data_IF_767831800266
#
_entry.id   IF_767831800266
#
_cell.length_a   1.000
_cell.length_b   1.000
_cell.length_c   1.000
_cell.angle_alpha   90.00
_cell.angle_beta   90.00
_cell.angle_gamma   90.00
#
_symmetry.space_group_name_H-M   'P 1'
#
loop_
_entity.id
_entity.type
_entity.pdbx_description
1 polymer ?
#
# COMPACT_ATOMS: atom_id res chain seq x y z
N UNK A 1 -4.11 -66.50 8.03
CA UNK A 1 -3.83 -65.12 8.86
C UNK A 1 -3.28 -63.67 8.03
N UNK A 2 -4.45 -63.29 7.96
CA UNK A 2 -4.22 -61.79 7.19
C UNK A 2 -4.43 -60.59 7.77
N UNK A 3 -3.15 -60.31 7.39
CA UNK A 3 -2.05 -58.65 8.45
C UNK A 3 -3.16 -58.04 7.53
N UNK A 4 -3.29 -56.76 8.93
CA UNK A 4 -4.51 -55.84 7.94
C UNK A 4 -2.97 -54.15 8.19
N UNK A 5 -2.76 -54.04 6.75
CA UNK A 5 -1.82 -52.91 6.01
C UNK A 5 -2.56 -51.35 6.87
N UNK A 6 -1.57 -51.09 7.81
CA UNK A 6 -1.91 -49.73 8.15
C UNK A 6 -1.83 -48.74 7.00
N UNK A 7 -3.07 -48.32 7.08
CA UNK A 7 -2.68 -46.82 6.26
C UNK A 7 -2.27 -45.36 6.79
N UNK A 8 -1.26 -45.56 6.84
CA UNK A 8 -0.39 -44.13 7.01
C UNK A 8 -1.21 -43.04 6.47
N UNK A 9 -2.31 -41.93 6.90
CA UNK A 9 -2.34 -40.54 6.68
C UNK A 9 -1.33 -39.79 6.87
N UNK A 10 -1.00 -39.55 5.60
CA UNK A 10 0.05 -38.51 6.02
C UNK A 10 -0.84 -36.62 6.11
N UNK A 11 -1.27 -36.62 7.45
CA UNK A 11 -1.61 -35.19 7.56
C UNK A 11 -0.68 -33.75 7.10
N UNK A 12 -0.58 -33.37 6.03
CA UNK A 12 -0.06 -32.40 5.50
C UNK A 12 -0.45 -31.13 5.97
N UNK A 13 0.25 -30.91 7.18
CA UNK A 13 -0.06 -29.81 7.76
C UNK A 13 0.21 -28.56 7.00
N UNK A 14 -1.08 -27.64 6.01
CA UNK A 14 -0.57 -26.91 5.20
C UNK A 14 -1.05 -25.62 6.43
N UNK A 15 0.22 -25.09 6.85
CA UNK A 15 0.88 -23.83 7.30
C UNK A 15 -0.09 -23.16 6.60
N UNK A 16 -1.52 -22.01 6.93
CA UNK A 16 -1.83 -21.23 6.30
C UNK A 16 -1.25 -20.10 6.66
N UNK A 17 -0.77 -19.74 5.60
CA UNK A 17 0.50 -18.71 5.06
C UNK A 17 -0.44 -17.17 5.67
N UNK A 18 -0.20 -16.58 7.06
CA UNK A 18 -0.28 -15.77 7.72
C UNK A 18 -0.48 -14.98 6.81
N UNK A 19 -1.54 -13.77 6.29
CA UNK A 19 -1.77 -12.90 5.57
C UNK A 19 -0.76 -11.62 6.28
N UNK A 20 0.36 -11.04 5.08
CA UNK A 20 1.05 -10.21 5.40
C UNK A 20 0.69 -8.88 5.22
N UNK A 21 0.23 -8.21 6.21
CA UNK A 21 -0.05 -6.80 5.76
C UNK A 21 0.05 -5.60 6.94
N UNK A 22 0.41 -4.85 6.34
CA UNK A 22 1.26 -3.56 7.36
C UNK A 22 0.21 -2.57 7.58
N UNK A 23 0.35 -1.25 7.84
CA UNK A 23 -0.36 -0.04 8.51
C UNK A 23 0.23 1.17 7.33
N UNK A 24 -0.16 2.25 6.70
CA UNK A 24 0.49 3.11 6.04
C UNK A 24 0.33 3.94 7.58
N UNK A 25 1.74 4.89 7.71
CA UNK A 25 2.17 5.95 8.98
C UNK A 25 1.07 7.13 8.69
N UNK A 26 0.58 7.82 7.32
CA UNK A 26 -0.64 8.60 7.55
C UNK A 26 -1.97 8.68 8.24
N UNK A 27 -2.41 7.44 8.26
CA UNK A 27 -3.64 6.55 9.04
C UNK A 27 -2.99 7.20 10.75
N UNK A 28 -2.11 7.75 11.10
CA UNK A 28 -1.34 8.06 12.40
C UNK A 28 -0.82 9.38 12.15
N UNK A 29 -1.13 10.38 11.63
CA UNK A 29 -0.18 11.37 10.95
C UNK A 29 0.04 12.52 12.06
N UNK A 30 -1.15 12.39 12.93
CA UNK A 30 -0.96 13.61 13.97
C UNK A 30 -0.30 13.11 14.99
N UNK A 31 -0.36 12.01 15.50
CA UNK A 31 0.55 11.01 16.51
C UNK A 31 2.04 10.98 16.01
N UNK A 32 2.11 10.69 14.77
CA UNK A 32 3.61 10.58 14.20
C UNK A 32 4.90 11.92 14.44
N UNK A 33 3.05 13.14 13.62
CA UNK A 33 4.04 14.18 14.13
C UNK A 33 4.23 14.50 15.79
N UNK A 34 3.52 14.19 16.45
CA UNK A 34 3.92 14.35 18.26
C UNK A 34 4.85 13.97 18.53
N UNK A 35 4.96 12.52 18.47
CA UNK A 35 5.85 11.23 19.29
C UNK A 35 6.00 10.64 17.83
N UNK A 36 7.04 10.41 16.98
CA UNK A 36 7.13 8.88 15.88
C UNK A 36 7.29 8.16 16.64
N UNK A 37 8.30 7.98 17.94
CA UNK A 37 9.06 6.84 18.47
C UNK A 37 7.63 6.15 18.99
N UNK A 38 7.33 6.73 19.92
CA UNK A 38 5.90 6.42 20.91
C UNK A 38 5.01 5.91 20.44
N UNK A 39 4.79 6.32 19.09
CA UNK A 39 3.49 5.96 18.40
C UNK A 39 3.94 4.74 17.22
N UNK A 40 4.94 4.31 17.18
CA UNK A 40 5.67 3.10 16.68
C UNK A 40 5.86 1.68 17.66
N UNK A 41 5.99 2.33 18.58
CA UNK A 41 5.92 1.22 19.89
C UNK A 41 4.30 1.00 20.41
N UNK A 42 3.60 1.70 20.15
CA UNK A 42 2.11 1.76 20.23
C UNK A 42 1.66 0.56 19.05
N UNK A 43 2.45 0.78 17.80
CA UNK A 43 1.87 0.15 16.76
C UNK A 43 2.31 -1.31 16.80
N UNK A 44 3.64 -1.44 17.20
CA UNK A 44 4.51 -3.11 17.25
C UNK A 44 3.33 -3.33 18.87
N UNK A 45 3.29 -2.85 19.79
CA UNK A 45 2.31 -3.43 20.71
C UNK A 45 0.98 -4.18 20.44
N UNK A 46 0.02 -3.38 19.16
CA UNK A 46 -0.71 -3.90 18.59
C UNK A 46 -0.70 -5.31 17.64
N UNK A 47 1.04 -5.62 17.27
CA UNK A 47 1.19 -6.60 16.93
C UNK A 47 1.30 -6.04 15.14
N UNK A 48 1.89 -5.32 14.97
CA UNK A 48 1.87 -5.01 13.43
C UNK A 48 3.16 -5.20 13.52
N UNK A 49 3.88 -5.73 12.20
CA UNK A 49 5.20 -6.34 11.93
C UNK A 49 5.67 -5.55 10.32
N UNK A 50 4.74 -4.88 10.18
CA UNK A 50 5.01 -3.94 8.64
C UNK A 50 4.18 -2.85 8.84
N UNK A 51 5.62 -1.81 8.34
CA UNK A 51 4.66 -0.34 7.94
C UNK A 51 5.10 0.22 6.13
N UNK A 52 4.16 0.92 5.99
CA UNK A 52 4.74 2.14 5.15
C UNK A 52 4.70 3.08 5.76
N UNK A 53 5.64 3.93 5.27
CA UNK A 53 5.86 5.50 5.68
C UNK A 53 5.40 6.35 4.69
N UNK A 54 5.64 7.74 4.72
CA UNK A 54 5.39 8.69 4.15
C UNK A 54 6.16 9.82 4.75
N UNK A 55 6.55 10.29 3.25
CA UNK A 55 7.35 11.45 3.61
C UNK A 55 6.95 12.89 4.19
N UNK A 56 7.08 12.75 5.41
CA UNK A 56 6.45 13.95 6.22
C UNK A 56 7.54 15.03 6.68
N UNK A 57 7.43 15.97 7.98
CA UNK A 57 7.69 17.29 8.31
C UNK A 57 9.26 16.76 8.33
N UNK A 58 9.49 15.37 8.80
CA UNK A 58 10.81 15.14 9.67
C UNK A 58 11.92 14.00 8.53
N UNK A 59 10.79 13.94 6.90
CA UNK A 59 11.64 13.43 6.08
C UNK A 59 11.11 11.79 5.81
N UNK A 60 11.79 11.38 5.35
CA UNK A 60 11.38 9.80 5.05
C UNK A 60 11.28 8.98 5.95
N UNK A 61 12.70 9.24 7.08
CA UNK A 61 13.34 8.46 8.34
C UNK A 61 12.73 9.50 9.79
N UNK A 62 11.49 10.20 9.61
CA UNK A 62 11.26 10.45 10.74
C UNK A 62 12.64 10.95 11.65
N UNK A 63 13.29 12.02 11.21
CA UNK A 63 14.29 12.61 11.76
C UNK A 63 15.45 12.06 12.44
N UNK A 64 15.50 10.70 11.93
CA UNK A 64 16.65 9.80 12.04
C UNK A 64 17.80 9.61 10.39
N UNK A 65 18.69 8.73 10.84
CA UNK A 65 19.34 8.65 9.52
C UNK A 65 18.81 7.33 8.76
N UNK A 66 18.69 6.07 8.12
CA UNK A 66 17.82 5.45 7.55
C UNK A 66 18.48 4.24 8.35
N UNK A 67 19.74 4.26 8.67
CA UNK A 67 19.94 3.05 9.06
C UNK A 67 19.80 3.03 11.01
N UNK A 68 19.68 4.03 11.49
CA UNK A 68 19.35 4.16 12.92
C UNK A 68 17.40 4.08 12.96
N UNK A 69 16.95 4.36 11.93
CA UNK A 69 15.31 4.26 11.93
C UNK A 69 14.86 2.72 11.75
N UNK A 70 16.24 1.71 10.68
CA UNK A 70 16.18 0.53 10.68
C UNK A 70 16.41 -0.37 12.04
N UNK A 71 17.22 0.14 12.52
CA UNK A 71 17.44 -0.30 13.76
C UNK A 71 16.61 -0.30 14.68
N UNK A 72 16.22 0.56 15.08
CA UNK A 72 14.64 1.23 15.65
C UNK A 72 13.75 -0.08 15.45
N UNK A 73 12.98 -0.31 14.12
CA UNK A 73 12.62 -0.71 13.90
C UNK A 73 12.58 -2.40 14.18
N UNK A 74 13.77 -2.58 13.64
CA UNK A 74 13.98 -3.99 14.07
C UNK A 74 14.24 -4.26 15.65
N UNK A 75 14.54 -3.59 16.51
CA UNK A 75 14.56 -3.22 18.29
C UNK A 75 12.79 -3.40 18.92
N UNK A 76 11.73 -3.00 17.37
CA UNK A 76 10.30 -3.60 17.65
C UNK A 76 10.32 -4.66 16.90
N UNK A 77 10.90 -5.45 16.31
CA UNK A 77 10.40 -6.19 15.44
C UNK A 77 9.67 -5.98 14.16
N UNK A 78 9.91 -4.69 13.70
CA UNK A 78 9.29 -4.56 12.79
C UNK A 78 9.99 -4.26 11.75
N UNK A 79 9.11 -4.01 10.51
CA UNK A 79 10.08 -3.48 9.04
C UNK A 79 8.98 -2.40 8.70
N UNK A 80 10.13 -1.47 7.93
CA UNK A 80 9.42 -0.72 6.61
C UNK A 80 9.67 -1.41 5.38
N UNK A 81 8.54 -1.78 4.76
CA UNK A 81 8.68 -2.41 3.11
C UNK A 81 8.29 -1.52 2.51
N UNK A 82 7.57 -0.02 2.78
CA UNK A 82 7.80 0.84 1.55
C UNK A 82 7.37 2.21 2.28
N UNK A 83 7.72 3.32 1.05
CA UNK A 83 6.94 4.79 1.76
C UNK A 83 6.45 5.28 0.46
N UNK A 84 5.36 6.16 0.96
CA UNK A 84 5.23 7.67 -0.09
C UNK A 84 6.15 8.24 0.30
N UNK A 85 6.74 8.82 -1.36
CA UNK A 85 7.95 9.43 -1.03
C UNK A 85 7.34 10.41 -2.40
N UNK A 86 7.42 12.16 -2.31
CA UNK A 86 7.52 13.30 -3.01
C UNK A 86 8.77 13.51 -4.08
N UNK A 87 8.55 14.40 -4.45
CA UNK A 87 9.08 14.77 -4.98
C UNK A 87 9.93 14.05 -6.08
N UNK A 88 9.01 13.50 -7.27
CA UNK A 88 9.30 12.36 -8.00
C UNK A 88 9.75 13.35 -9.28
N UNK A 89 10.22 14.67 -9.20
CA UNK A 89 10.52 15.19 -10.73
C UNK A 89 11.62 15.60 -10.35
N UNK A 90 11.87 15.71 -9.18
CA UNK A 90 13.12 15.77 -8.96
C UNK A 90 14.15 14.53 -9.04
N UNK A 91 14.69 13.86 -9.86
CA UNK A 91 15.43 12.65 -10.10
C UNK A 91 16.83 12.19 -8.63
N UNK A 92 17.09 13.57 -9.10
CA UNK A 92 18.72 13.32 -8.27
C UNK A 92 18.37 13.40 -6.81
N UNK A 93 17.34 14.17 -6.18
CA UNK A 93 16.32 14.09 -4.93
C UNK A 93 15.57 12.21 -5.08
N UNK A 94 15.32 11.92 -5.58
CA UNK A 94 14.86 10.66 -5.54
C UNK A 94 16.01 9.71 -5.76
N UNK A 95 16.89 9.69 -6.37
CA UNK A 95 18.02 8.95 -6.43
C UNK A 95 18.43 8.64 -5.43
N UNK A 96 18.82 9.70 -4.55
CA UNK A 96 19.44 9.47 -2.99
C UNK A 96 18.33 9.04 -2.06
N UNK A 97 16.93 8.92 -1.72
CA UNK A 97 16.04 8.39 -1.13
C UNK A 97 15.63 6.76 -1.70
N UNK A 98 16.38 6.79 -2.77
CA UNK A 98 16.37 5.28 -3.29
C UNK A 98 17.03 4.35 -2.85
N UNK A 99 18.06 5.66 -3.02
CA UNK A 99 19.93 4.53 -2.21
C UNK A 99 19.34 4.23 -0.72
N UNK A 100 19.43 5.14 -0.03
CA UNK A 100 19.08 5.31 1.61
C UNK A 100 17.90 4.25 1.45
N UNK A 101 16.93 3.99 0.50
CA UNK A 101 15.51 3.29 0.65
C UNK A 101 16.18 1.35 0.43
N UNK A 102 16.64 1.40 -0.46
CA UNK A 102 17.95 -0.04 -0.93
C UNK A 102 18.78 -0.49 -0.05
N UNK A 103 19.09 0.62 0.59
CA UNK A 103 20.30 0.02 2.24
C UNK A 103 19.80 -0.68 3.26
N UNK A 104 18.24 -0.44 3.36
CA UNK A 104 17.47 -0.27 4.31
C UNK A 104 17.03 -1.77 4.42
N UNK A 105 16.48 -2.29 2.83
CA UNK A 105 16.09 -3.34 2.46
C UNK A 105 14.46 -2.79 2.33
N UNK A 106 14.28 -1.82 1.87
CA UNK A 106 12.32 -1.14 1.48
C UNK A 106 12.34 -1.82 0.32
N UNK A 107 11.23 -2.18 0.19
CA UNK A 107 10.62 -2.71 -0.90
C UNK A 107 10.58 -2.06 -2.38
N UNK A 108 9.60 -0.77 -2.00
CA UNK A 108 8.75 0.46 -3.08
C UNK A 108 9.18 1.43 -2.05
N UNK A 109 9.38 2.49 -3.00
CA UNK A 109 8.97 3.58 -3.28
C UNK A 109 8.27 4.13 -3.96
N UNK A 110 7.23 4.86 -3.07
CA UNK A 110 5.78 5.06 -3.61
C UNK A 110 5.49 6.41 -4.17
N UNK A 111 4.84 6.81 -5.35
CA UNK A 111 4.65 8.16 -5.29
C UNK A 111 2.89 8.29 -5.35
N UNK A 112 2.50 9.00 -4.13
CA UNK A 112 1.20 9.28 -3.68
C UNK A 112 0.31 9.81 -4.17
N UNK A 113 0.99 10.79 -5.19
CA UNK A 113 -0.32 11.29 -5.72
C UNK A 113 0.61 12.33 -6.71
N UNK A 114 -0.38 12.98 -8.14
CA UNK A 114 -0.05 13.90 -9.09
C UNK A 114 -0.20 15.03 -8.96
N UNK A 115 0.52 16.03 -9.51
CA UNK A 115 -0.06 17.32 -9.76
C UNK A 115 0.06 17.30 -11.49
N UNK A 116 -0.20 19.25 -11.59
CA UNK A 116 -0.10 19.20 -13.49
C UNK A 116 -1.59 19.17 -14.20
N UNK A 117 -2.61 18.69 -13.64
CA UNK A 117 -4.11 18.52 -13.92
C UNK A 117 -4.13 17.00 -14.76
N UNK A 118 -5.90 17.19 -14.78
CA UNK A 118 -6.22 16.02 -15.40
C UNK A 118 -6.37 15.68 -16.91
N UNK A 119 -5.24 15.75 -17.71
CA UNK A 119 -5.00 15.89 -19.10
C UNK A 119 -4.21 14.85 -19.67
N UNK A 120 -4.17 13.89 -20.89
CA UNK A 120 -3.90 12.57 -21.47
C UNK A 120 -2.77 13.26 -21.23
N UNK A 121 -2.13 14.37 -21.66
CA UNK A 121 -0.57 14.24 -22.07
C UNK A 121 0.20 14.38 -20.40
N UNK A 122 -0.33 15.69 -19.82
CA UNK A 122 0.04 15.73 -18.49
C UNK A 122 0.41 13.79 -18.09
N UNK A 123 -0.52 12.98 -18.03
CA UNK A 123 -0.15 11.75 -17.43
C UNK A 123 0.72 10.64 -18.49
N UNK A 124 0.81 10.76 -19.87
CA UNK A 124 2.02 10.72 -20.39
C UNK A 124 3.49 10.97 -19.94
N UNK A 125 3.63 12.46 -19.75
CA UNK A 125 4.69 12.56 -19.19
C UNK A 125 4.73 12.16 -17.77
N UNK A 126 4.30 12.02 -16.81
CA UNK A 126 4.59 11.56 -15.55
C UNK A 126 4.41 9.39 -16.12
N UNK A 127 4.43 9.19 -16.95
CA UNK A 127 4.47 7.56 -17.66
C UNK A 127 6.14 8.01 -18.06
N UNK A 128 6.20 8.43 -18.69
CA UNK A 128 7.87 8.84 -18.63
C UNK A 128 8.86 9.20 -16.93
N UNK A 129 8.24 9.96 -16.42
CA UNK A 129 9.15 10.14 -15.20
C UNK A 129 9.01 8.40 -14.74
N UNK A 130 8.09 8.00 -14.60
CA UNK A 130 7.57 7.22 -13.69
C UNK A 130 9.17 5.79 -14.09
N UNK A 131 9.13 5.27 -15.27
CA UNK A 131 9.91 4.79 -16.10
C UNK A 131 11.18 5.22 -15.27
N UNK A 132 11.74 6.13 -15.53
CA UNK A 132 12.97 6.74 -14.95
C UNK A 132 13.04 6.24 -13.54
N UNK A 133 12.15 7.09 -12.63
CA UNK A 133 12.14 6.54 -11.36
C UNK A 133 12.25 5.21 -11.37
N UNK A 134 11.81 4.34 -11.74
CA UNK A 134 11.78 2.74 -11.40
C UNK A 134 13.16 2.33 -12.25
N UNK A 135 13.73 2.91 -13.18
CA UNK A 135 15.24 2.54 -13.55
C UNK A 135 16.02 2.66 -12.29
N UNK A 136 16.02 4.19 -11.41
CA UNK A 136 16.51 4.16 -10.43
C UNK A 136 16.21 3.64 -9.06
N UNK A 137 15.26 3.50 -9.43
CA UNK A 137 15.07 2.37 -8.03
C UNK A 137 15.62 0.91 -7.91
N UNK A 138 15.37 0.50 -9.59
CA UNK A 138 16.31 -1.03 -9.58
C UNK A 138 17.41 -0.98 -9.59
N UNK A 139 18.31 0.67 -10.03
CA UNK A 139 19.77 0.13 -10.05
C UNK A 139 19.96 0.25 -8.43
N UNK A 140 19.40 0.83 -7.37
CA UNK A 140 19.85 0.74 -5.89
C UNK A 140 18.71 -0.28 -5.30
N UNK A 141 18.62 -1.32 -5.68
CA UNK A 141 17.84 -2.65 -5.13
C UNK A 141 16.54 -2.05 -4.03
N UNK A 142 15.81 -1.60 -4.89
CA UNK A 142 14.20 -1.30 -4.12
C UNK A 142 13.81 -0.77 -5.74
N UNK A 143 12.15 -0.74 -5.61
CA UNK A 143 11.38 -0.77 -6.55
C UNK A 143 10.54 0.88 -6.81
N UNK A 144 9.47 1.04 -7.60
CA UNK A 144 9.22 2.21 -7.67
C UNK A 144 7.35 1.62 -8.29
N UNK A 145 6.46 2.10 -7.54
CA UNK A 145 5.32 2.58 -8.05
C UNK A 145 4.47 3.65 -7.63
N UNK A 146 2.87 3.77 -8.00
CA UNK A 146 2.14 4.81 -8.37
C UNK A 146 0.94 4.21 -7.77
N UNK A 147 0.56 5.17 -6.15
CA UNK A 147 -0.39 5.06 -5.41
C UNK A 147 -1.96 5.69 -6.59
N UNK A 148 -3.10 5.25 -6.62
CA UNK A 148 -3.80 5.90 -7.14
C UNK A 148 -5.06 6.82 -6.04
N UNK A 149 -5.61 8.07 -6.80
CA UNK A 149 -6.64 8.44 -6.34
C UNK A 149 -7.91 7.92 -7.61
N UNK A 150 -8.67 8.91 -6.68
CA UNK A 150 -10.15 8.95 -7.44
C UNK A 150 -10.34 9.61 -8.83
N UNK A 151 -9.00 10.86 -8.82
CA UNK A 151 -9.16 11.14 -10.48
C UNK A 151 -8.46 10.54 -11.51
N UNK A 152 -7.56 9.20 -10.93
CA UNK A 152 -6.93 8.63 -11.78
C UNK A 152 -7.98 7.61 -12.62
N UNK A 153 -9.52 7.54 -11.91
CA UNK A 153 -10.08 6.95 -12.70
C UNK A 153 -11.28 7.44 -13.49
N UNK A 154 -10.88 8.83 -14.05
CA UNK A 154 -11.34 9.97 -14.53
C UNK A 154 -11.40 9.80 -16.06
N UNK A 155 -12.37 9.57 -17.09
CA UNK A 155 -12.40 9.42 -18.27
C UNK A 155 -12.13 10.45 -19.33
N UNK A 156 -10.72 11.04 -19.97
CA UNK A 156 -10.51 12.17 -20.53
C UNK A 156 -10.41 11.90 -22.57
N UNK A 157 -11.40 12.07 -23.22
CA UNK A 157 -11.26 12.10 -24.41
C UNK A 157 -11.70 10.37 -24.54
N UNK A 158 -12.50 9.41 -23.25
CA UNK A 158 -12.59 8.34 -23.49
C UNK A 158 -11.87 7.63 -23.28
N UNK A 159 -10.70 8.08 -22.92
CA UNK A 159 -9.99 6.91 -21.97
C UNK A 159 -9.60 7.30 -20.59
N UNK A 160 -9.43 6.06 -19.37
CA UNK A 160 -9.02 6.20 -18.35
C UNK A 160 -7.80 6.73 -18.43
N UNK A 161 -7.68 7.71 -17.42
CA UNK A 161 -6.40 8.36 -16.90
C UNK A 161 -5.82 7.33 -16.15
N UNK A 162 -5.98 6.02 -15.40
CA UNK A 162 -5.32 5.08 -14.69
C UNK A 162 -4.79 4.37 -15.85
N UNK A 163 -5.29 4.08 -17.31
CA UNK A 163 -4.92 3.23 -18.25
C UNK A 163 -3.91 4.09 -19.09
N UNK A 164 -3.92 5.36 -19.25
CA UNK A 164 -2.94 5.96 -19.79
C UNK A 164 -1.36 5.81 -19.00
N UNK A 165 -1.86 6.02 -17.64
CA UNK A 165 0.00 5.84 -16.87
C UNK A 165 0.07 4.07 -17.08
N UNK A 166 -0.34 3.35 -16.93
CA UNK A 166 -0.45 1.60 -16.92
C UNK A 166 0.20 1.20 -18.53
N UNK A 167 -0.61 1.67 -19.62
CA UNK A 167 0.07 1.62 -21.14
C UNK A 167 1.42 1.94 -21.30
N UNK A 168 1.62 3.20 -20.72
CA UNK A 168 2.96 3.86 -20.83
C UNK A 168 4.18 4.33 -20.02
N UNK A 169 3.88 3.12 -19.04
CA UNK A 169 4.77 2.56 -18.12
C UNK A 169 5.50 1.14 -18.33
N UNK A 170 6.60 1.30 -18.55
CA UNK A 170 7.37 -0.25 -18.30
C UNK A 170 7.05 -1.30 -17.11
N UNK A 171 6.65 -2.40 -17.45
CA UNK A 171 5.86 -3.41 -16.73
C UNK A 171 6.67 -3.97 -15.46
N UNK A 172 8.06 -3.72 -16.14
CA UNK A 172 9.60 -4.04 -15.53
C UNK A 172 9.92 -3.51 -14.46
N UNK A 173 9.76 -1.89 -14.84
CA UNK A 173 10.19 -0.98 -13.55
C UNK A 173 9.12 -0.11 -12.70
N UNK A 174 7.76 -0.04 -13.47
CA UNK A 174 6.90 0.73 -12.45
C UNK A 174 5.96 -0.43 -12.31
N UNK A 175 5.63 -0.46 -11.02
CA UNK A 175 4.31 -1.70 -10.16
C UNK A 175 3.49 0.00 -9.86
N UNK A 176 2.08 -0.81 -9.70
CA UNK A 176 0.74 0.19 -8.60
C UNK A 176 0.59 -0.28 -7.56
N UNK A 177 0.06 0.21 -6.74
CA UNK A 177 -0.46 0.06 -5.87
C UNK A 177 -1.95 0.45 -5.78
N UNK A 178 -2.98 -0.10 -5.69
CA UNK A 178 -4.62 0.18 -5.73
C UNK A 178 -5.30 0.66 -3.90
N UNK A 179 -5.09 1.82 -4.08
CA UNK A 179 -5.86 2.03 -3.35
C UNK A 179 -7.83 1.80 -3.65
N UNK A 180 -8.32 0.96 -3.20
CA UNK A 180 -9.57 0.06 -2.98
C UNK A 180 -10.62 0.96 -2.96
N UNK A 181 -10.28 2.28 -2.04
CA UNK A 181 -11.38 3.08 -1.38
C UNK A 181 -11.69 4.12 -2.75
N UNK A 182 -10.45 4.05 -2.87
CA UNK A 182 -10.22 5.20 -4.29
C UNK A 182 -11.24 5.04 -5.51
N UNK A 183 -10.67 3.64 -5.73
CA UNK A 183 -11.54 2.92 -6.73
C UNK A 183 -13.01 3.15 -6.82
N UNK A 184 -13.62 2.71 -5.44
CA UNK A 184 -14.74 2.17 -5.19
C UNK A 184 -15.37 4.05 -4.96
N UNK A 185 -15.07 4.94 -4.64
CA UNK A 185 -15.17 6.26 -4.53
C UNK A 185 -15.17 6.82 -6.06
N UNK A 186 -14.38 6.43 -6.99
CA UNK A 186 -14.35 6.71 -8.08
C UNK A 186 -15.90 6.31 -8.93
N UNK A 187 -16.85 5.00 -8.71
CA UNK A 187 -17.88 4.13 -9.08
C UNK A 187 -17.32 3.01 -9.83
N UNK A 188 -15.94 2.91 -9.78
CA UNK A 188 -15.42 1.81 -10.59
C UNK A 188 -14.56 0.86 -9.19
N UNK A 189 -14.79 -0.65 -10.08
CA UNK A 189 -14.86 -2.34 -9.31
C UNK A 189 -13.54 -2.31 -9.75
N UNK A 190 -12.79 -2.95 -8.25
CA UNK A 190 -11.29 -3.24 -8.14
C UNK A 190 -11.25 -4.53 -8.48
N UNK A 191 -11.89 -5.29 -9.27
CA UNK A 191 -12.45 -6.83 -9.32
C UNK A 191 -11.65 -6.46 -11.02
N UNK A 192 -12.86 -5.68 -11.60
CA UNK A 192 -12.55 -5.35 -13.05
C UNK A 192 -11.00 -4.79 -13.31
N UNK A 193 -10.31 -4.09 -12.47
CA UNK A 193 -9.46 -3.51 -12.66
C UNK A 193 -7.81 -4.34 -12.03
N UNK A 194 -8.35 -5.16 -11.17
CA UNK A 194 -7.31 -6.22 -11.52
C UNK A 194 -7.52 -7.52 -12.96
N UNK A 195 -8.43 -7.80 -13.10
CA UNK A 195 -8.69 -8.79 -14.11
C UNK A 195 -8.19 -8.02 -15.90
N UNK A 196 -8.33 -6.25 -15.60
CA UNK A 196 -7.85 -5.55 -16.98
C UNK A 196 -6.05 -5.80 -16.68
N UNK A 197 -5.19 -5.44 -15.65
CA UNK A 197 -3.97 -5.28 -15.25
C UNK A 197 -3.82 -6.54 -14.93
N UNK A 198 -3.25 -7.57 -15.16
CA UNK A 198 -3.19 -8.61 -13.97
C UNK A 198 -1.57 -8.23 -14.24
N UNK A 199 -1.12 -8.63 -12.76
CA UNK A 199 0.69 -8.74 -12.43
C UNK A 199 1.17 -6.78 -12.50
N UNK A 200 -0.24 -6.27 -12.35
CA UNK A 200 0.03 -4.31 -12.12
C UNK A 200 0.38 -4.30 -10.80
N UNK A 201 -0.62 -4.46 -10.20
CA UNK A 201 -0.94 -4.28 -9.03
C UNK A 201 -0.08 -4.88 -8.25
N UNK A 202 0.76 -4.48 -7.23
CA UNK A 202 1.30 -5.38 -6.12
C UNK A 202 1.17 -4.75 -4.68
N UNK A 203 0.78 -4.02 -4.70
CA UNK A 203 0.14 -3.65 -3.05
C UNK A 203 -0.98 -2.71 -3.41
N UNK A 204 -1.88 -2.77 -2.19
CA UNK A 204 -3.34 -2.27 -2.26
C UNK A 204 -3.12 -1.63 -1.00
N UNK A 205 -4.14 -0.01 -0.84
CA UNK A 205 -4.41 0.09 0.54
C UNK A 205 -5.83 -0.54 0.83
N UNK A 206 -5.75 -0.80 2.05
CA UNK A 206 -7.22 -1.93 2.91
C UNK A 206 -7.76 -0.55 3.41
N UNK A 207 -8.72 0.28 3.02
CA UNK A 207 -9.14 1.66 3.93
C UNK A 207 -10.71 1.18 2.83
N UNK A 208 -11.57 1.52 4.20
CA UNK A 208 -13.26 1.29 3.92
C UNK A 208 -13.73 2.63 3.57
N UNK A 209 -14.76 2.24 2.81
CA UNK A 209 -15.69 3.58 2.48
C UNK A 209 -16.83 3.71 2.99
N UNK A 210 -17.23 4.49 3.92
CA UNK A 210 -18.87 4.89 4.71
C UNK A 210 -19.25 6.11 3.74
N UNK A 211 -20.64 5.49 3.31
CA UNK A 211 -21.36 6.80 2.42
C UNK A 211 -22.24 7.29 3.86
N UNK A 212 -21.92 8.82 3.78
CA UNK A 212 -22.52 9.92 4.53
C UNK A 212 -23.88 10.07 3.79
N UNK A 213 -24.26 10.52 2.79
CA UNK A 213 -24.91 10.83 1.64
C UNK A 213 -24.63 10.83 0.09
N UNK A 214 -25.52 11.34 -0.68
CA UNK A 214 -25.26 11.26 -2.08
C UNK A 214 -23.99 11.65 -2.41
N UNK A 215 -22.53 11.86 -2.92
CA UNK A 215 -21.81 11.95 -3.52
C UNK A 215 -21.04 12.41 -2.21
N UNK A 216 -20.87 12.68 -0.93
CA UNK A 216 -20.30 12.56 0.38
C UNK A 216 -20.15 11.12 1.36
N UNK A 217 -18.39 10.98 0.94
CA UNK A 217 -18.31 9.56 1.75
C UNK A 217 -16.77 10.25 2.40
N UNK A 218 -16.75 9.19 3.17
CA UNK A 218 -15.41 9.16 4.26
C UNK A 218 -14.45 7.80 4.64
N UNK A 219 -13.26 7.59 4.83
CA UNK A 219 -12.77 6.51 5.24
C UNK A 219 -13.67 6.48 6.95
N UNK A 220 -13.20 4.74 6.78
CA UNK A 220 -13.89 4.28 8.74
C UNK A 220 -13.03 3.33 8.94
N UNK A 221 -13.18 2.93 10.35
CA UNK A 221 -12.81 1.44 10.30
C UNK A 221 -13.12 0.18 9.74
N UNK A 222 -12.13 -0.51 9.18
CA UNK A 222 -12.52 -1.52 8.41
C UNK A 222 -13.58 -2.95 8.62
N UNK A 223 -14.50 -2.73 8.28
CA UNK A 223 -15.47 -3.66 8.13
C UNK A 223 -16.54 -2.90 8.80
N UNK A 224 -16.54 -1.30 8.71
CA UNK A 224 -17.94 -0.37 9.51
C UNK A 224 -18.14 0.15 8.12
N UNK A 225 -17.47 -0.19 7.34
CA UNK A 225 -17.91 0.71 5.83
C UNK A 225 -18.79 -0.66 4.92
N UNK A 226 -18.56 -0.28 3.26
CA UNK A 226 -19.49 -1.25 2.42
C UNK A 226 -18.61 -2.37 1.33
N UNK A 227 -17.10 -2.09 1.87
CA UNK A 227 -16.36 -3.13 0.71
C UNK A 227 -16.26 -4.25 1.14
N UNK A 228 -16.32 -4.95 -0.14
CA UNK A 228 -16.12 -6.55 0.35
C UNK A 228 -14.70 -6.84 -0.02
N UNK A 229 -13.68 -6.87 1.03
CA UNK A 229 -12.52 -6.60 1.56
C UNK A 229 -12.02 -8.40 1.02
N UNK A 230 -12.97 -9.25 1.25
CA UNK A 230 -12.37 -10.91 1.65
C UNK A 230 -12.55 -11.06 0.05
N UNK A 231 -13.29 -10.71 -0.74
CA UNK A 231 -13.24 -11.26 -2.42
C UNK A 231 -12.93 -10.56 -2.94
N UNK A 232 -12.34 -9.16 -2.82
CA UNK A 232 -11.41 -8.44 -3.14
C UNK A 232 -10.19 -8.77 -3.27
N UNK A 233 -9.17 -8.87 -1.65
CA UNK A 233 -8.41 -9.21 -1.49
C UNK A 233 -7.99 -10.98 -2.38
N UNK A 234 -8.84 -11.57 -2.04
CA UNK A 234 -8.87 -12.86 -2.64
C UNK A 234 -8.65 -13.17 -4.11
N UNK A 235 -9.49 -12.26 -4.95
CA UNK A 235 -9.44 -11.90 -6.45
C UNK A 235 -7.76 -11.41 -6.70
N UNK A 236 -7.53 -10.36 -5.81
CA UNK A 236 -6.37 -9.66 -6.28
C UNK A 236 -5.25 -10.55 -5.99
N UNK A 237 -5.21 -11.67 -5.54
CA UNK A 237 -3.96 -12.86 -5.38
C UNK A 237 -3.77 -13.43 -6.19
N UNK A 238 -5.06 -13.60 -6.73
CA UNK A 238 -4.52 -14.55 -7.88
C UNK A 238 -4.22 -13.64 -9.53
N UNK A 239 -4.39 -12.15 -9.03
CA UNK A 239 -3.77 -11.73 -10.19
C UNK A 239 -2.45 -10.80 -9.87
N UNK A 240 -1.85 -11.32 -8.83
CA UNK A 240 -0.59 -10.59 -8.52
C UNK A 240 -0.07 -10.13 -7.38
N UNK A 241 -1.03 -9.32 -6.58
CA UNK A 241 -1.43 -8.71 -5.00
C UNK A 241 -0.57 -9.31 -4.50
N UNK A 242 0.38 -8.84 -3.53
CA UNK A 242 0.95 -9.24 -3.02
C UNK A 242 1.21 -8.98 -1.38
N UNK A 243 1.19 -7.55 -1.22
CA UNK A 243 1.05 -6.71 0.47
C UNK A 243 -0.69 -6.07 0.47
N UNK A 244 -1.17 -6.02 1.70
CA UNK A 244 -1.77 -5.43 2.02
C UNK A 244 -1.58 -4.49 2.81
N UNK A 245 -2.00 -2.95 2.96
CA UNK A 245 -1.48 -2.04 3.85
C UNK A 245 -2.91 -1.34 4.32
N UNK A 246 -3.08 -1.49 5.73
CA UNK A 246 -4.13 -1.00 6.21
C UNK A 246 -4.04 0.81 6.01
N UNK A 247 -5.14 1.81 5.65
CA UNK A 247 -5.26 3.02 6.28
C UNK A 247 -6.15 3.72 6.40
N UNK A 248 -6.51 4.45 6.66
CA UNK A 248 -7.63 5.15 7.28
C UNK A 248 -7.09 6.58 7.11
N UNK A 249 -8.31 7.53 7.27
CA UNK A 249 -7.80 9.25 6.86
C UNK A 249 -8.85 9.92 7.97
N UNK A 250 -10.06 9.64 8.63
CA UNK A 250 -11.50 10.11 8.98
C UNK A 250 -11.70 9.32 10.58
N UNK A 251 -11.78 10.03 10.97
CA UNK A 251 -11.93 9.37 13.22
C UNK A 251 -13.11 10.03 13.13
N UNK A 252 -14.68 9.48 12.76
CA UNK A 252 -15.22 10.42 13.31
C UNK A 252 -15.92 10.44 14.96
N UNK A 253 -15.60 8.90 15.31
CA UNK A 253 -16.44 8.16 16.02
C UNK A 253 -14.89 7.44 16.72
N UNK A 254 -14.04 7.57 16.89
CA UNK A 254 -12.94 7.09 17.22
C UNK A 254 -11.59 7.81 17.13
N UNK A 255 -10.54 7.41 17.61
CA UNK A 255 -9.22 7.87 17.64
C UNK A 255 -8.24 7.49 16.33
N UNK A 256 -6.85 7.49 15.99
CA UNK A 256 -6.08 6.89 15.17
C UNK A 256 -5.24 5.51 15.57
N UNK A 257 -5.05 5.91 17.35
CA UNK A 257 -5.06 4.58 18.24
C UNK A 257 -5.53 3.54 17.84
N UNK A 258 -7.02 3.89 18.48
CA UNK A 258 -7.98 2.60 18.46
C UNK A 258 -8.55 2.41 17.24
N UNK A 259 -8.87 2.95 16.13
CA UNK A 259 -8.73 2.76 14.72
C UNK A 259 -7.64 1.62 13.93
N UNK A 260 -6.26 1.68 14.68
CA UNK A 260 -5.58 1.03 14.34
C UNK A 260 -5.36 -0.16 14.88
N UNK A 261 -5.82 -0.08 16.09
CA UNK A 261 -5.86 -1.38 16.48
C UNK A 261 -7.13 -2.02 16.42
N UNK A 262 -8.36 -1.80 15.68
CA UNK A 262 -9.32 -2.38 15.51
C UNK A 262 -9.27 -2.83 14.13
N UNK A 263 -8.77 -2.12 13.26
CA UNK A 263 -7.97 -2.34 11.80
C UNK A 263 -7.04 -3.18 12.02
N UNK A 264 -6.08 -4.11 13.10
CA UNK A 264 -5.34 -4.92 13.19
C UNK A 264 -5.90 -5.68 13.44
N UNK A 265 -7.31 -6.28 14.12
CA UNK A 265 -7.66 -7.09 14.69
C UNK A 265 -8.52 -7.65 13.44
N UNK A 266 -9.03 -6.89 12.64
CA UNK A 266 -10.33 -6.60 11.78
C UNK A 266 -9.00 -7.87 10.18
N UNK A 267 -7.79 -7.23 10.22
CA UNK A 267 -7.18 -7.70 9.15
C UNK A 267 -6.78 -8.97 9.74
N UNK A 268 -6.27 -9.17 10.72
CA UNK A 268 -6.10 -10.57 11.56
C UNK A 268 -7.18 -11.94 11.44
N UNK A 269 -8.47 -11.18 11.41
CA UNK A 269 -9.65 -12.35 11.37
C UNK A 269 -9.88 -12.60 9.83
N UNK A 270 -9.53 -11.80 8.79
CA UNK A 270 -9.52 -12.23 7.32
C UNK A 270 -8.98 -13.76 6.97
N UNK A 271 -9.72 -14.40 5.99
CA UNK A 271 -9.10 -15.78 5.91
C UNK A 271 -9.01 -15.50 4.43
N UNK A 272 -8.31 -15.07 3.59
CA UNK A 272 -7.89 -14.87 2.05
C UNK A 272 -6.24 -14.78 1.95
#
# INVERSE_FOLDING_TARGET
MVTPFALNACTTNYSIKKNIFGIQLYSLRDEMTKDPKGTLEKLASYGYKYIEGYEGKFGLFWGMTNIEFKKYLDDLGMKMISSHCGNTDNLESFNKKSAEAGEIGMEYLICPSLGGGKKIDAFKRHAARFNKCGQIAKNNGTKFAYHNHAYSFEKIEGEYLQDVLMNNTDKNLVDFEMDIYWVVAAGEDPIEWFNKHPERFKYCHVKDYLSLSENKFESCTLGKGSIDFPSILAHGKTKGLSRHIIEQEAYRDTSQFESAKDNFNYMQSLKV
#
